data_IF_398514516989
#
_entry.id   IF_398514516989
#
_cell.length_a   1.000
_cell.length_b   1.000
_cell.length_c   1.000
_cell.angle_alpha   90.00
_cell.angle_beta   90.00
_cell.angle_gamma   90.00
#
_symmetry.space_group_name_H-M   'P 1'
#
loop_
_entity.id
_entity.type
_entity.pdbx_description
1 polymer ?
#
# COMPACT_ATOMS: atom_id res chain seq x y z
N UNK A 1 24.40 -4.67 11.82
CA UNK A 1 25.01 -5.84 10.58
C UNK A 1 26.46 -6.67 11.62
N UNK A 2 27.13 -5.62 12.00
CA UNK A 2 28.95 -6.23 12.48
C UNK A 2 28.72 -7.26 13.70
N UNK A 3 27.26 -7.33 14.11
CA UNK A 3 27.17 -8.44 15.28
C UNK A 3 26.56 -9.65 14.56
N UNK A 4 25.89 -9.30 13.56
CA UNK A 4 25.51 -10.78 12.41
C UNK A 4 26.89 -11.34 11.70
N UNK A 5 27.61 -9.94 11.07
CA UNK A 5 28.51 -10.78 10.47
C UNK A 5 29.40 -11.50 12.13
N UNK A 6 29.84 -10.79 12.94
CA UNK A 6 30.47 -11.92 14.20
C UNK A 6 29.69 -13.29 14.24
N UNK A 7 28.02 -13.31 14.19
CA UNK A 7 28.02 -14.69 14.53
C UNK A 7 27.90 -15.37 13.06
N UNK A 8 28.03 -14.94 11.85
CA UNK A 8 28.17 -15.64 11.16
C UNK A 8 29.39 -16.38 10.79
N UNK A 9 30.54 -15.83 11.66
CA UNK A 9 31.84 -16.41 11.94
C UNK A 9 31.74 -17.12 13.07
N UNK A 10 31.33 -17.33 13.77
CA UNK A 10 31.71 -18.03 14.91
C UNK A 10 30.63 -19.11 14.67
N UNK A 11 29.61 -19.41 13.71
CA UNK A 11 28.87 -20.65 13.50
C UNK A 11 29.71 -22.01 12.52
N UNK A 12 31.10 -20.92 11.73
CA UNK A 12 31.71 -21.55 11.10
C UNK A 12 31.29 -22.49 9.54
N UNK A 13 29.90 -22.33 9.61
CA UNK A 13 29.69 -23.16 8.61
C UNK A 13 29.46 -21.85 6.88
N UNK A 14 29.30 -20.44 7.26
CA UNK A 14 29.40 -20.04 6.23
C UNK A 14 30.21 -18.73 5.89
N UNK A 15 31.34 -18.90 6.88
CA UNK A 15 32.55 -18.53 6.54
C UNK A 15 32.99 -19.03 4.98
N UNK A 16 33.67 -18.48 4.16
CA UNK A 16 33.89 -18.47 2.83
C UNK A 16 32.96 -18.60 2.06
N UNK A 17 31.80 -18.53 2.47
CA UNK A 17 30.46 -19.12 1.02
C UNK A 17 30.25 -18.29 0.18
N UNK A 18 29.29 -18.07 -0.43
CA UNK A 18 28.37 -17.55 -1.10
C UNK A 18 26.79 -17.01 -0.23
N UNK A 19 26.99 -15.78 -0.22
CA UNK A 19 26.14 -14.95 1.13
C UNK A 19 24.97 -13.77 0.06
N UNK A 20 23.65 -14.30 -0.35
CA UNK A 20 22.66 -13.69 -0.83
C UNK A 20 22.70 -12.29 -0.08
N UNK A 21 22.30 -11.58 -0.51
CA UNK A 21 21.95 -10.14 0.00
C UNK A 21 20.86 -9.58 -1.04
N UNK A 22 20.13 -8.81 -0.30
CA UNK A 22 18.75 -7.98 -1.32
C UNK A 22 19.41 -6.32 -1.56
N UNK A 23 20.68 -6.91 -2.33
CA UNK A 23 21.04 -5.18 -2.29
C UNK A 23 19.98 -3.84 -3.19
N UNK A 24 19.01 -4.15 -3.36
CA UNK A 24 18.22 -3.00 -4.10
C UNK A 24 16.97 -2.99 -2.54
N UNK A 25 16.93 -3.55 -1.61
CA UNK A 25 15.97 -3.46 -0.44
C UNK A 25 15.25 -2.26 0.15
N UNK A 26 14.60 -2.03 0.54
CA UNK A 26 14.52 -0.67 1.41
C UNK A 26 14.99 -0.72 2.70
N UNK A 27 15.50 -1.90 3.45
CA UNK A 27 16.01 -1.58 4.50
C UNK A 27 17.39 -2.13 4.68
N UNK A 28 17.77 -2.65 3.31
CA UNK A 28 19.25 -3.25 3.33
C UNK A 28 20.31 -2.09 2.63
N UNK A 29 20.49 -1.14 3.73
CA UNK A 29 21.07 0.09 3.40
C UNK A 29 22.90 -0.22 3.21
N UNK A 30 23.91 0.86 2.28
CA UNK A 30 24.64 0.98 1.97
C UNK A 30 25.95 0.26 3.13
N UNK A 31 25.44 1.25 4.05
CA UNK A 31 26.53 0.95 5.54
C UNK A 31 26.55 -0.60 6.00
N UNK A 32 25.06 -1.75 5.98
CA UNK A 32 25.01 -2.75 6.33
C UNK A 32 25.85 -3.75 4.75
N UNK A 33 25.75 -3.22 3.85
CA UNK A 33 26.65 -3.98 2.93
C UNK A 33 28.12 -3.59 3.11
N UNK A 34 28.47 -2.40 3.57
CA UNK A 34 29.98 -1.68 3.52
C UNK A 34 30.50 -2.73 5.02
N UNK A 35 29.98 -2.72 6.10
CA UNK A 35 29.72 -3.59 7.62
C UNK A 35 29.90 -5.31 7.09
N UNK A 36 29.36 -6.05 6.22
CA UNK A 36 29.34 -7.17 6.06
C UNK A 36 30.32 -7.80 5.32
N UNK A 37 30.74 -6.83 3.78
CA UNK A 37 31.42 -7.01 3.31
C UNK A 37 33.24 -6.83 3.91
N UNK A 38 33.05 -5.40 4.83
CA UNK A 38 34.57 -5.57 5.43
C UNK A 38 35.02 -6.90 6.77
N UNK A 39 33.71 -7.35 7.09
CA UNK A 39 33.74 -8.91 8.16
C UNK A 39 34.14 -9.70 8.04
N UNK A 40 33.38 -9.97 6.32
CA UNK A 40 33.35 -11.19 6.04
C UNK A 40 34.28 -11.27 4.94
N UNK A 41 35.91 -10.90 4.47
CA UNK A 41 36.78 -10.46 3.89
C UNK A 41 37.03 -11.80 2.44
N UNK A 42 36.85 -12.97 3.21
CA UNK A 42 36.34 -14.30 2.49
C UNK A 42 35.29 -14.64 2.28
N UNK A 43 34.17 -14.26 2.33
CA UNK A 43 32.77 -14.22 2.10
C UNK A 43 32.47 -13.78 0.33
N UNK A 44 31.65 -14.41 -0.10
CA UNK A 44 31.36 -13.62 -2.19
C UNK A 44 29.52 -13.27 -1.30
N UNK A 45 29.69 -11.75 -1.19
CA UNK A 45 28.38 -11.34 -1.42
C UNK A 45 27.63 -11.30 -2.59
N UNK A 46 26.61 -11.44 -2.79
CA UNK A 46 25.85 -12.09 -4.21
C UNK A 46 24.47 -11.14 -3.97
N UNK A 47 24.02 -10.52 -5.36
CA UNK A 47 22.95 -9.85 -5.43
C UNK A 47 21.86 -10.76 -5.43
N UNK A 48 21.14 -11.00 -4.53
CA UNK A 48 19.66 -12.21 -4.25
C UNK A 48 18.21 -11.21 -4.39
N UNK A 49 18.25 -9.75 -4.79
CA UNK A 49 17.20 -9.35 -5.04
C UNK A 49 16.11 -10.18 -5.83
N UNK A 50 14.78 -10.03 -4.85
CA UNK A 50 13.84 -10.49 -5.59
C UNK A 50 13.94 -12.08 -5.49
N UNK A 51 14.54 -12.67 -5.05
CA UNK A 51 14.71 -14.60 -5.35
C UNK A 51 13.22 -14.66 -4.51
N UNK A 52 13.50 -14.33 -2.95
CA UNK A 52 12.31 -14.58 -2.34
C UNK A 52 10.78 -13.78 -2.82
N UNK A 53 10.86 -12.84 -3.23
CA UNK A 53 9.90 -12.13 -3.99
C UNK A 53 9.18 -13.41 -4.61
N UNK A 54 9.97 -13.67 -6.05
CA UNK A 54 9.75 -14.84 -6.92
C UNK A 54 8.82 -16.04 -5.90
N UNK A 55 9.48 -16.96 -5.06
CA UNK A 55 8.97 -17.86 -4.77
C UNK A 55 7.88 -17.45 -4.03
N UNK A 56 7.65 -16.28 -3.76
CA UNK A 56 5.98 -15.55 -3.03
C UNK A 56 5.23 -15.30 -4.09
N UNK A 57 5.65 -15.74 -5.85
CA UNK A 57 4.37 -15.55 -6.66
C UNK A 57 3.38 -16.17 -7.07
N UNK A 58 3.06 -17.46 -6.32
CA UNK A 58 1.99 -19.14 -5.89
C UNK A 58 1.93 -18.72 -4.91
N UNK A 59 0.47 -18.24 -4.60
CA UNK A 59 -0.47 -18.48 -3.34
C UNK A 59 -1.07 -19.69 -2.90
N UNK A 60 -0.38 -19.72 -1.35
CA UNK A 60 -0.99 -20.93 -0.71
C UNK A 60 -2.50 -20.75 -0.63
N UNK A 61 -3.52 -21.99 -0.37
CA UNK A 61 -4.93 -21.69 -0.13
C UNK A 61 -5.05 -20.66 0.96
N UNK A 62 -4.77 -20.44 1.99
CA UNK A 62 -4.88 -19.89 2.91
C UNK A 62 -4.25 -18.52 2.77
N UNK A 63 -3.24 -17.63 2.16
CA UNK A 63 -3.20 -16.61 1.69
C UNK A 63 -4.63 -15.69 1.30
N UNK A 64 -4.56 -16.99 0.10
CA UNK A 64 -6.14 -16.62 -0.65
C UNK A 64 -7.08 -16.12 -0.22
N UNK A 65 -7.42 -16.84 0.95
CA UNK A 65 -8.94 -16.21 2.38
C UNK A 65 -8.14 -15.18 2.25
N UNK A 66 -7.10 -15.06 2.96
CA UNK A 66 -6.52 -13.42 3.61
C UNK A 66 -7.05 -12.27 2.29
N UNK A 67 -6.77 -12.90 1.17
CA UNK A 67 -7.07 -12.35 -0.06
C UNK A 67 -8.54 -11.52 -0.27
N UNK A 68 -8.74 -12.39 -0.28
CA UNK A 68 -10.48 -12.21 -0.28
C UNK A 68 -11.24 -11.80 0.79
N UNK A 69 -10.67 -11.84 2.50
CA UNK A 69 -11.35 -11.08 3.31
C UNK A 69 -10.90 -9.35 2.92
N UNK A 70 -9.36 -9.09 2.62
CA UNK A 70 -9.29 -7.86 2.10
C UNK A 70 -9.98 -7.35 1.37
N UNK A 71 -9.80 -8.07 0.04
CA UNK A 71 -11.01 -7.35 -0.95
C UNK A 71 -12.04 -7.31 -0.63
N UNK A 72 -13.16 -7.81 -0.01
CA UNK A 72 -13.98 -7.22 1.18
C UNK A 72 -14.13 -6.15 1.88
N UNK A 73 -12.83 -6.25 2.50
CA UNK A 73 -12.76 -4.68 3.33
C UNK A 73 -12.85 -3.16 2.15
N UNK A 74 -11.90 -3.78 1.42
CA UNK A 74 -11.95 -2.38 0.14
C UNK A 74 -12.81 -2.44 -0.18
N UNK A 75 -14.17 -3.31 -0.75
CA UNK A 75 -15.12 -2.83 -1.31
C UNK A 75 -15.78 -2.07 -0.60
N UNK A 76 -16.28 -2.25 0.69
CA UNK A 76 -17.07 -1.79 1.71
C UNK A 76 -16.22 -0.12 2.22
N UNK A 77 -15.08 -0.33 1.64
CA UNK A 77 -14.56 1.34 2.22
C UNK A 77 -14.54 1.56 0.46
N UNK A 78 -14.52 1.52 -0.26
CA UNK A 78 -15.21 2.27 -1.22
C UNK A 78 -16.66 2.55 -1.71
N UNK A 79 -17.40 1.74 -1.20
CA UNK A 79 -18.91 1.84 -1.05
C UNK A 79 -19.01 2.98 -0.23
N UNK A 80 -18.33 3.09 0.89
CA UNK A 80 -18.68 4.44 2.31
C UNK A 80 -17.65 5.79 1.35
N UNK A 81 -16.99 5.66 0.65
CA UNK A 81 -16.27 7.07 -0.07
C UNK A 81 -17.72 7.14 -0.86
N UNK A 82 -18.17 6.17 -1.92
CA UNK A 82 -19.01 7.17 -2.52
C UNK A 82 -20.29 7.26 -1.71
N UNK A 83 -20.59 7.23 -1.09
CA UNK A 83 -21.95 7.15 -0.09
C UNK A 83 -21.09 8.95 0.90
N UNK A 84 -19.83 8.90 0.75
CA UNK A 84 -19.55 10.19 1.91
C UNK A 84 -19.41 11.40 1.21
N UNK A 85 -18.57 11.31 -0.64
CA UNK A 85 -17.86 12.24 -1.02
C UNK A 85 -19.14 12.86 -1.70
N UNK A 86 -18.68 14.16 -1.37
CA UNK A 86 -19.61 15.60 -1.86
C UNK A 86 -19.26 16.87 -2.23
N UNK A 87 -19.11 17.86 -3.17
CA UNK A 87 -18.30 18.96 -2.94
C UNK A 87 -18.72 19.58 -1.08
N UNK A 88 -17.55 20.30 -0.96
CA UNK A 88 -17.40 21.06 0.09
C UNK A 88 -16.97 20.09 1.18
N UNK A 89 -16.99 18.89 1.06
CA UNK A 89 -16.64 17.52 2.55
C UNK A 89 -14.36 18.18 2.49
N UNK A 90 -14.42 18.48 3.24
CA UNK A 90 -12.56 18.44 3.70
C UNK A 90 -12.35 17.18 3.26
N UNK A 91 -10.85 16.94 2.23
CA UNK A 91 -9.98 15.54 2.01
C UNK A 91 -9.65 14.83 3.36
N UNK A 92 -8.97 15.72 4.05
CA UNK A 92 -8.83 14.97 5.58
C UNK A 92 -9.87 14.29 6.50
N UNK A 93 -11.17 14.82 6.13
CA UNK A 93 -12.11 14.26 6.46
C UNK A 93 -12.93 12.68 6.23
N UNK A 94 -12.92 12.75 4.70
CA UNK A 94 -13.23 11.35 3.96
C UNK A 94 -11.87 10.76 4.42
N UNK A 95 -10.64 11.00 4.34
CA UNK A 95 -9.35 9.85 4.67
C UNK A 95 -9.84 9.63 6.04
N UNK A 96 -10.38 10.54 7.15
CA UNK A 96 -10.44 10.02 8.43
C UNK A 96 -11.59 8.18 8.22
N UNK A 97 -12.67 8.38 7.57
CA UNK A 97 -13.52 7.39 7.72
C UNK A 97 -12.86 6.32 6.83
N UNK A 98 -12.05 6.64 5.96
CA UNK A 98 -10.98 5.43 5.00
C UNK A 98 -10.69 4.82 5.41
N UNK A 99 -9.71 5.70 6.88
CA UNK A 99 -9.16 4.57 7.89
C UNK A 99 -10.18 3.80 9.32
N UNK A 100 -10.93 4.64 9.80
CA UNK A 100 -12.20 3.97 10.65
C UNK A 100 -12.89 2.75 9.45
N UNK A 101 -13.36 2.81 8.71
CA UNK A 101 -14.26 1.76 7.96
C UNK A 101 -12.92 0.26 7.65
N UNK A 102 -11.65 0.89 6.87
CA UNK A 102 -10.87 0.10 6.96
C UNK A 102 -9.95 -1.07 7.68
N UNK A 103 -9.33 -0.39 8.94
CA UNK A 103 -9.63 -1.11 10.14
C UNK A 103 -10.72 -1.58 10.43
N UNK A 104 -11.79 -1.39 10.89
CA UNK A 104 -13.00 -1.70 11.27
C UNK A 104 -13.20 -3.46 10.77
N UNK A 105 -12.95 -2.95 9.27
CA UNK A 105 -13.33 -4.50 8.72
C UNK A 105 -14.77 -4.64 8.51
N UNK A 106 -14.99 -5.60 8.94
CA UNK A 106 -16.44 -6.60 8.98
C UNK A 106 -16.88 -7.15 10.45
N UNK A 107 -18.29 -7.34 10.33
CA UNK A 107 -18.85 -7.89 11.75
C UNK A 107 -17.48 -9.34 11.66
N UNK A 108 -17.42 -9.89 11.01
CA UNK A 108 -16.52 -11.37 11.07
C UNK A 108 -14.95 -11.11 11.44
N UNK A 109 -14.51 -10.29 10.95
CA UNK A 109 -13.31 -9.97 10.71
C UNK A 109 -12.42 -8.44 10.37
N UNK A 110 -11.61 -7.78 11.56
CA UNK A 110 -10.99 -6.73 11.53
C UNK A 110 -10.21 -6.57 10.04
N UNK A 111 -9.69 -5.41 9.84
CA UNK A 111 -8.86 -4.83 8.70
C UNK A 111 -7.66 -5.13 9.17
N UNK A 112 -6.43 -4.24 8.88
CA UNK A 112 -4.65 -4.24 9.12
C UNK A 112 -4.66 -2.94 8.83
N UNK A 113 -2.86 -2.29 9.01
CA UNK A 113 -2.66 -1.40 8.31
C UNK A 113 -2.40 -1.43 6.80
N UNK A 114 -2.18 -0.36 5.93
CA UNK A 114 -2.08 -0.43 4.99
C UNK A 114 -0.17 -0.19 4.47
N UNK A 115 0.16 -1.03 3.70
CA UNK A 115 1.59 -0.62 3.35
C UNK A 115 1.47 0.45 2.55
N UNK A 116 0.45 1.31 2.12
CA UNK A 116 0.48 2.32 1.49
C UNK A 116 -0.36 3.03 1.75
N UNK A 117 -0.28 4.78 2.36
CA UNK A 117 -1.64 5.52 3.04
C UNK A 117 -2.36 5.95 1.80
N UNK A 118 -3.51 6.35 2.40
CA UNK A 118 -4.56 6.78 1.19
C UNK A 118 -4.19 7.08 0.13
N UNK A 119 -4.49 7.46 -0.80
CA UNK A 119 -3.69 8.56 -1.90
C UNK A 119 -5.13 9.09 -2.89
N UNK A 120 -5.42 10.17 -2.49
CA UNK A 120 -6.72 11.05 -2.98
C UNK A 120 -6.01 12.28 -3.58
N UNK A 121 -5.01 12.58 -4.84
CA UNK A 121 -5.45 13.78 -5.25
C UNK A 121 -6.79 13.76 -6.25
N UNK A 122 -6.75 15.58 -6.08
CA UNK A 122 -8.32 16.04 -6.89
C UNK A 122 -7.87 16.74 -7.90
N UNK A 123 -8.99 16.91 -8.90
CA UNK A 123 -7.95 17.64 -10.27
C UNK A 123 -6.87 17.26 -10.93
N UNK A 124 -6.23 18.69 -10.47
CA UNK A 124 -4.88 18.86 -11.08
C UNK A 124 -3.72 18.10 -10.68
N UNK A 125 -3.94 17.42 -9.65
CA UNK A 125 -3.21 16.75 -8.58
C UNK A 125 -3.42 15.52 -9.01
N UNK A 126 -4.46 14.99 -9.25
CA UNK A 126 -4.40 14.06 -10.24
C UNK A 126 -3.53 13.53 -11.04
N UNK A 127 -2.53 14.25 -11.78
CA UNK A 127 -1.27 13.99 -12.42
C UNK A 127 -0.26 13.74 -11.71
N UNK A 128 -0.30 13.87 -10.43
CA UNK A 128 0.59 13.39 -9.50
C UNK A 128 0.01 11.93 -9.02
N UNK A 129 0.64 10.68 -8.85
CA UNK A 129 -0.16 9.42 -8.78
C UNK A 129 0.09 9.04 -6.78
N UNK A 130 1.37 9.58 -6.37
CA UNK A 130 1.71 9.28 -4.80
C UNK A 130 1.55 10.50 -4.52
N UNK A 131 0.31 12.02 -4.80
CA UNK A 131 -0.08 12.83 -3.63
C UNK A 131 -0.91 12.00 -2.40
N UNK A 132 -0.50 12.11 -1.38
CA UNK A 132 -1.79 12.17 -0.42
C UNK A 132 -3.14 12.35 -0.59
N UNK A 133 -3.23 13.69 0.56
CA UNK A 133 -4.38 14.64 0.71
C UNK A 133 -4.06 15.67 1.48
N UNK A 134 -4.62 16.77 1.87
CA UNK A 134 -4.53 17.67 2.33
C UNK A 134 -5.99 18.07 2.96
N UNK A 135 -6.28 19.39 3.60
CA UNK A 135 -7.82 19.53 4.22
C UNK A 135 -8.46 20.20 3.57
N UNK A 136 -8.44 20.48 2.52
CA UNK A 136 -9.47 21.06 1.07
C UNK A 136 -10.39 20.59 1.09
N UNK A 137 -11.58 21.18 0.63
CA UNK A 137 -12.86 20.66 0.40
C UNK A 137 -12.63 20.58 -1.08
N UNK A 138 -13.36 19.12 -1.25
CA UNK A 138 -13.55 18.72 -2.86
C UNK A 138 -14.62 20.08 -3.04
N UNK A 139 -14.19 19.81 -4.85
CA UNK A 139 -14.49 20.96 -5.00
C UNK A 139 -15.29 20.43 -6.37
N UNK A 140 -16.40 21.33 -6.86
CA UNK A 140 -17.45 20.64 -7.93
C UNK A 140 -16.88 20.55 -9.28
N UNK A 141 -16.34 19.91 -9.63
CA UNK A 141 -16.02 20.22 -11.68
C UNK A 141 -14.70 20.09 -11.80
N UNK A 142 -13.48 19.37 -10.87
CA UNK A 142 -12.44 19.90 -10.97
C UNK A 142 -12.11 19.29 -12.37
N UNK A 143 -12.58 18.60 -13.00
CA UNK A 143 -11.87 18.70 -14.97
C UNK A 143 -13.08 18.98 -15.81
N UNK A 144 -12.61 19.55 -17.22
CA UNK A 144 -13.38 20.55 -18.00
C UNK A 144 -14.64 19.59 -18.73
N UNK A 145 -15.29 18.00 -17.80
CA UNK A 145 -16.44 17.90 -18.20
C UNK A 145 -17.12 16.81 -17.37
N UNK A 146 -16.85 17.29 -16.48
CA UNK A 146 -17.60 16.93 -15.38
C UNK A 146 -18.06 17.52 -14.07
N UNK A 147 -19.59 17.52 -14.34
CA UNK A 147 -20.96 17.79 -13.41
C UNK A 147 -20.62 17.53 -11.44
N UNK A 148 -19.64 16.99 -11.07
CA UNK A 148 -19.22 16.05 -10.30
C UNK A 148 -18.01 16.55 -9.81
N UNK A 149 -17.68 15.73 -8.24
CA UNK A 149 -16.54 16.19 -7.46
C UNK A 149 -15.51 15.37 -7.65
N UNK A 150 -13.93 15.22 -9.08
CA UNK A 150 -13.42 14.49 -9.35
C UNK A 150 -12.36 14.01 -8.31
N UNK A 151 -12.55 12.61 -7.45
CA UNK A 151 -12.04 11.88 -6.65
C UNK A 151 -11.28 10.69 -6.90
N UNK A 152 -9.98 10.36 -6.83
CA UNK A 152 -9.25 9.12 -6.82
C UNK A 152 -9.06 9.10 -5.62
N UNK A 153 -9.74 7.81 -5.16
CA UNK A 153 -8.99 7.55 -4.01
C UNK A 153 -8.34 5.51 -4.56
N UNK A 154 -6.90 5.80 -3.80
CA UNK A 154 -6.28 4.53 -3.86
C UNK A 154 -6.39 3.64 -2.43
N UNK A 155 -6.57 2.48 -1.86
CA UNK A 155 -6.50 1.69 -0.88
C UNK A 155 -5.61 0.40 -0.83
N UNK A 156 -4.33 0.21 -0.45
CA UNK A 156 -3.42 -0.68 -0.89
C UNK A 156 -4.04 -1.48 0.73
N UNK A 157 -4.52 -2.82 0.74
CA UNK A 157 -4.43 -3.49 2.15
C UNK A 157 -3.46 -3.80 2.29
N UNK A 158 -3.00 -4.54 3.38
CA UNK A 158 -1.57 -5.34 3.53
C UNK A 158 -2.27 -6.30 3.77
N UNK A 159 -1.34 -7.70 3.81
CA UNK A 159 -1.46 -9.30 4.18
C UNK A 159 -0.71 -9.69 4.82
N UNK A 160 -0.57 -10.15 5.97
CA UNK A 160 0.50 -10.94 6.84
C UNK A 160 1.00 -11.75 5.46
N UNK A 161 2.52 -11.02 6.11
CA UNK A 161 3.69 -11.74 4.96
C UNK A 161 3.84 -10.96 3.49
N UNK A 162 2.88 -10.24 2.98
CA UNK A 162 2.96 -9.81 1.64
C UNK A 162 1.98 -8.56 1.07
N UNK A 163 2.91 -7.87 0.53
CA UNK A 163 2.54 -6.81 0.10
C UNK A 163 1.50 -7.01 -1.29
N UNK A 164 0.48 -6.83 -1.37
CA UNK A 164 -0.46 -7.01 -2.33
C UNK A 164 -1.44 -5.77 -2.66
N UNK A 165 -1.10 -5.07 -4.13
CA UNK A 165 -1.77 -3.63 -4.15
C UNK A 165 -3.12 -4.52 -4.38
N UNK A 166 -3.69 -4.12 -3.67
CA UNK A 166 -5.30 -4.14 -4.57
C UNK A 166 -5.66 -2.88 -4.68
N UNK A 167 -4.85 -2.34 -5.98
CA UNK A 167 -5.43 -0.92 -6.53
C UNK A 167 -6.74 -1.09 -7.11
N UNK A 168 -7.53 -0.19 -6.80
CA UNK A 168 -8.67 0.02 -7.36
C UNK A 168 -8.89 1.23 -7.53
N UNK A 169 -8.61 2.32 -8.47
CA UNK A 169 -8.83 3.55 -8.95
C UNK A 169 -10.34 3.90 -9.55
N UNK A 170 -11.01 4.44 -8.64
CA UNK A 170 -12.64 4.76 -9.31
C UNK A 170 -12.61 6.21 -8.56
N UNK A 171 -13.59 7.11 -9.95
CA UNK A 171 -14.56 8.22 -9.56
C UNK A 171 -15.31 7.64 -9.41
N UNK A 172 -15.23 8.66 -8.44
CA UNK A 172 -16.72 8.55 -7.57
C UNK A 172 -17.90 9.12 -8.44
N UNK A 173 -19.19 8.76 -8.61
CA UNK A 173 -19.95 10.09 -9.24
C UNK A 173 -21.28 9.50 -9.00
N UNK A 174 -22.20 10.88 -8.10
CA UNK A 174 -23.29 10.64 -7.45
C UNK A 174 -24.30 11.51 -8.24
N UNK A 175 -25.13 10.44 -9.24
CA UNK A 175 -26.23 10.97 -9.82
C UNK A 175 -27.19 11.26 -8.58
N UNK A 176 -27.77 12.54 -8.12
CA UNK A 176 -29.18 13.10 -7.84
C UNK A 176 -30.20 12.86 -8.68
N UNK A 177 -30.99 12.18 -9.04
CA UNK A 177 -32.32 12.31 -9.83
C UNK A 177 -32.89 14.00 -9.88
N UNK A 178 -32.60 14.45 -11.09
CA UNK A 178 -33.38 16.04 -10.51
C UNK A 178 -34.84 15.42 -10.67
N UNK A 179 -35.76 16.17 -8.88
CA UNK A 179 -37.28 15.75 -8.79
C UNK A 179 -37.30 17.14 -10.27
N UNK A 180 -37.69 17.14 -11.57
CA UNK A 180 -38.73 18.23 -11.95
C UNK A 180 -39.74 17.44 -12.36
N UNK A 181 -41.16 17.36 -11.72
CA UNK A 181 -42.81 17.77 -11.77
C UNK A 181 -42.51 19.23 -11.58
N UNK A 182 -42.55 20.26 -12.83
CA UNK A 182 -43.92 21.16 -13.03
C UNK A 182 -43.83 21.02 -14.35
#
# INVERSE_FOLDING_TARGET
>A
MDYLANLILDLGVWDEQYIGVEMDNYYFSAAAYLALERKLPSSNLIDATGLVNWERAVKSPQEIIFMKRAGVIVERTHAMIQERVEPGLRKNELVADIFRTAIRGTESYGGDYAAIVPLAPTGLDAAAPHLTWDDQPFELGAGPFLKFPDVTVDIIARFPEQFISAHRQKNYCKQKKPFLRD
#
